data_IF_402587058817
#
_entry.id   IF_402587058817
#
_cell.length_a   1.000
_cell.length_b   1.000
_cell.length_c   1.000
_cell.angle_alpha   90.00
_cell.angle_beta   90.00
_cell.angle_gamma   90.00
#
_symmetry.space_group_name_H-M   'P 1'
#
loop_
_entity.id
_entity.type
_entity.pdbx_description
1 polymer ?
#
# COMPACT_ATOMS: atom_id res chain seq x y z
N UNK A 1 63.99 -2.50 -25.79
CA UNK A 1 63.07 -3.04 -25.80
C UNK A 1 62.33 -2.02 -25.12
N UNK A 2 61.28 -2.14 -25.32
CA UNK A 2 60.11 -0.90 -24.37
C UNK A 2 59.26 -1.84 -23.94
N UNK A 3 59.33 -0.88 -22.64
CA UNK A 3 58.14 -1.18 -21.38
C UNK A 3 57.17 -0.84 -22.13
N UNK A 4 55.86 -1.37 -21.66
CA UNK A 4 54.43 -1.20 -21.81
C UNK A 4 53.95 -1.15 -20.64
N UNK A 5 53.96 0.34 -20.24
CA UNK A 5 53.13 0.79 -18.67
C UNK A 5 51.85 0.22 -18.99
N UNK A 6 51.41 -1.02 -18.10
CA UNK A 6 50.00 -0.87 -17.77
C UNK A 6 49.22 -0.13 -17.02
N UNK A 7 47.59 0.06 -17.90
CA UNK A 7 46.74 1.30 -17.09
C UNK A 7 46.06 0.18 -16.35
N UNK A 8 46.47 0.77 -14.82
CA UNK A 8 45.42 0.03 -13.52
C UNK A 8 44.08 1.06 -14.03
N UNK A 9 43.28 0.71 -14.12
CA UNK A 9 41.67 1.12 -14.02
C UNK A 9 41.29 0.52 -12.29
N UNK A 10 41.05 2.05 -11.65
CA UNK A 10 40.67 2.35 -10.43
C UNK A 10 39.42 1.98 -10.80
N UNK A 11 38.31 1.03 -10.23
CA UNK A 11 36.84 0.93 -9.80
C UNK A 11 36.55 1.80 -9.47
N UNK A 12 35.57 2.98 -9.65
CA UNK A 12 35.14 3.74 -8.46
C UNK A 12 34.04 3.31 -7.86
N UNK A 13 33.63 2.61 -6.51
CA UNK A 13 32.79 2.32 -5.99
C UNK A 13 31.18 3.26 -6.12
N UNK A 14 30.47 2.36 -6.18
CA UNK A 14 29.16 3.08 -6.81
C UNK A 14 28.73 3.68 -5.66
N UNK A 15 28.64 5.00 -6.01
CA UNK A 15 27.95 5.79 -5.24
C UNK A 15 26.33 5.41 -4.86
N UNK A 16 26.35 5.43 -3.50
CA UNK A 16 25.01 5.27 -2.69
C UNK A 16 24.55 6.64 -2.83
N UNK A 17 23.42 6.55 -3.94
CA UNK A 17 22.30 7.54 -3.43
C UNK A 17 21.88 8.03 -2.52
N UNK A 18 21.53 9.31 -2.17
CA UNK A 18 21.12 9.62 -0.55
C UNK A 18 19.90 9.44 -0.68
N UNK A 19 19.84 8.93 0.44
CA UNK A 19 18.30 8.35 1.19
C UNK A 19 17.26 9.45 0.54
N UNK A 20 16.68 9.35 -0.25
CA UNK A 20 15.11 9.85 -0.46
C UNK A 20 14.89 10.56 0.73
N UNK A 21 14.99 11.86 1.04
CA UNK A 21 13.97 13.11 1.85
C UNK A 21 12.42 11.68 2.46
N UNK A 22 12.17 10.76 2.18
CA UNK A 22 11.33 10.50 2.64
C UNK A 22 11.15 9.07 3.50
N UNK A 23 12.22 8.55 3.04
CA UNK A 23 12.96 7.58 3.42
C UNK A 23 12.72 7.37 4.89
N UNK A 24 12.08 6.13 5.70
CA UNK A 24 12.05 5.70 7.09
C UNK A 24 10.47 6.42 6.79
N UNK A 25 9.68 7.09 6.38
CA UNK A 25 8.32 7.25 6.74
C UNK A 25 7.73 5.91 6.75
N UNK A 26 6.27 6.17 7.45
CA UNK A 26 5.74 4.90 7.30
C UNK A 26 4.27 5.67 6.59
N UNK A 27 3.58 4.82 5.56
CA UNK A 27 2.61 5.06 5.23
C UNK A 27 1.73 4.03 5.23
N UNK A 28 0.25 3.94 5.24
CA UNK A 28 -0.92 3.19 5.66
C UNK A 28 -1.69 3.40 4.56
N UNK A 29 -1.93 2.39 3.54
CA UNK A 29 -2.15 1.75 2.45
C UNK A 29 -3.53 1.25 2.29
N UNK A 30 -4.46 1.92 2.23
CA UNK A 30 -6.34 1.36 1.97
C UNK A 30 -6.22 0.87 0.61
N UNK A 31 -6.40 -0.03 0.22
CA UNK A 31 -7.69 -0.58 -1.00
C UNK A 31 -8.28 -0.86 -0.42
N UNK A 32 -9.44 0.26 -1.18
CA UNK A 32 -11.09 0.25 -0.49
C UNK A 32 -11.47 -1.31 -1.18
N UNK A 33 -12.89 -1.44 -0.81
CA UNK A 33 -13.52 -2.38 -0.58
C UNK A 33 -12.58 -3.80 -0.14
N UNK A 34 -13.27 -5.68 -0.16
CA UNK A 34 -13.22 -6.63 -0.04
C UNK A 34 -13.03 -7.42 -1.31
N UNK A 35 -11.91 -8.10 -1.33
CA UNK A 35 -11.80 -9.40 -2.48
C UNK A 35 -13.24 -10.45 -2.98
N UNK A 36 -14.17 -10.59 -1.69
CA UNK A 36 -15.27 -10.91 -1.46
C UNK A 36 -15.92 -10.72 -0.51
N UNK A 37 -17.66 -10.67 -0.54
CA UNK A 37 -18.02 -10.09 0.61
C UNK A 37 -19.29 -11.33 0.70
N UNK A 38 -19.81 -11.53 2.26
CA UNK A 38 -21.15 -11.90 2.87
C UNK A 38 -21.81 -11.43 3.55
N UNK A 39 -22.53 -12.01 4.74
CA UNK A 39 -23.91 -10.85 5.27
C UNK A 39 -23.00 -9.90 6.23
N UNK A 40 -22.07 -10.49 6.55
CA UNK A 40 -21.21 -9.28 7.34
C UNK A 40 -20.90 -7.82 7.57
N UNK A 41 -20.62 -7.61 5.93
CA UNK A 41 -20.84 -6.40 5.28
C UNK A 41 -21.69 -5.07 5.84
N UNK A 42 -23.35 -5.78 5.80
CA UNK A 42 -24.18 -4.74 6.96
C UNK A 42 -23.78 -4.73 8.14
N UNK A 43 -23.40 -5.36 8.99
CA UNK A 43 -23.28 -5.08 10.46
C UNK A 43 -23.08 -3.55 11.02
N UNK A 44 -23.91 -2.84 11.38
CA UNK A 44 -23.07 -1.32 11.56
C UNK A 44 -22.52 -1.26 12.78
N UNK A 45 -21.39 -0.43 12.40
CA UNK A 45 -20.08 -0.16 13.14
C UNK A 45 -20.25 1.65 12.93
N UNK A 46 -19.72 2.14 13.96
CA UNK A 46 -19.40 3.89 14.46
C UNK A 46 -18.81 4.83 12.91
N UNK A 47 -19.54 6.05 13.05
CA UNK A 47 -18.83 6.60 11.92
C UNK A 47 -17.90 7.92 12.78
N UNK A 48 -17.08 7.37 14.23
CA UNK A 48 -16.74 8.75 14.28
C UNK A 48 -17.38 9.89 15.17
N UNK A 49 -18.98 10.53 14.48
CA UNK A 49 -19.61 10.81 14.94
C UNK A 49 -20.99 10.81 15.18
N UNK A 50 -21.13 10.18 16.23
CA UNK A 50 -22.67 9.85 16.90
C UNK A 50 -23.33 8.76 15.95
N UNK A 51 -22.83 8.39 15.25
CA UNK A 51 -23.93 7.38 13.91
C UNK A 51 -23.14 6.05 13.99
N UNK A 52 -23.68 5.41 12.78
CA UNK A 52 -23.67 3.69 12.57
C UNK A 52 -23.69 3.92 10.73
N UNK A 53 -22.66 3.38 10.48
CA UNK A 53 -23.13 2.66 9.20
C UNK A 53 -23.12 1.60 8.76
N UNK A 54 -23.00 0.70 7.71
CA UNK A 54 -22.34 -0.68 7.12
C UNK A 54 -21.09 -1.09 7.00
N UNK A 55 -20.46 -1.98 7.82
CA UNK A 55 -19.27 -2.22 7.88
C UNK A 55 -18.42 -2.03 7.19
N UNK A 56 -18.94 -2.31 5.48
CA UNK A 56 -18.76 -2.43 4.37
C UNK A 56 -19.37 -2.29 3.01
N UNK A 57 -19.15 -2.11 2.01
CA UNK A 57 -19.84 -1.82 0.48
C UNK A 57 -19.17 -2.65 -0.54
N UNK A 58 -19.96 -3.26 -1.64
CA UNK A 58 -19.43 -3.82 -2.25
C UNK A 58 -18.16 -2.96 -3.06
N UNK A 59 -18.66 -2.02 -3.46
CA UNK A 59 -17.81 -1.34 -4.43
C UNK A 59 -19.00 -0.90 -5.56
N UNK A 60 -18.37 -0.27 -6.72
CA UNK A 60 -18.44 -0.03 -7.63
C UNK A 60 -17.80 -0.77 -9.03
N UNK A 61 -18.27 -0.82 -10.25
CA UNK A 61 -18.05 -1.71 -11.11
C UNK A 61 -17.85 -1.52 -12.82
N UNK A 62 -16.66 -0.84 -13.36
CA UNK A 62 -16.88 -0.78 -15.15
C UNK A 62 -18.53 -1.27 -15.59
N UNK A 63 -18.39 -0.84 -16.75
CA UNK A 63 -19.46 -1.14 -17.58
C UNK A 63 -19.18 -2.50 -17.93
N UNK A 64 -17.72 -2.94 -18.16
CA UNK A 64 -17.09 -3.99 -18.60
C UNK A 64 -16.60 -4.88 -17.86
N UNK A 65 -17.58 -4.68 -16.37
CA UNK A 65 -17.15 -5.86 -15.02
C UNK A 65 -15.84 -5.43 -14.54
N UNK A 66 -15.12 -4.93 -14.94
CA UNK A 66 -13.52 -4.50 -13.96
C UNK A 66 -14.19 -3.95 -12.71
N UNK A 67 -14.20 -4.57 -11.29
CA UNK A 67 -14.67 -4.56 -10.32
C UNK A 67 -13.78 -2.83 -8.98
N UNK A 68 -14.17 -2.70 -8.57
CA UNK A 68 -13.62 -1.37 -7.81
C UNK A 68 -12.54 -2.01 -7.09
N UNK A 69 -12.75 -2.97 -6.07
CA UNK A 69 -11.93 -3.55 -5.44
C UNK A 69 -10.57 -4.27 -6.01
N UNK A 70 -10.35 -4.71 -7.16
CA UNK A 70 -9.38 -5.36 -7.85
C UNK A 70 -8.66 -3.96 -8.76
N UNK A 71 -9.39 -2.48 -8.87
CA UNK A 71 -8.56 -1.71 -9.31
C UNK A 71 -7.70 -0.95 -8.30
N UNK A 72 -8.68 -1.09 -6.89
CA UNK A 72 -8.01 -0.25 -5.99
C UNK A 72 -6.75 -1.26 -5.34
N UNK A 73 -6.58 -2.48 -5.56
CA UNK A 73 -5.75 -3.54 -5.04
C UNK A 73 -4.63 -3.42 -6.44
N UNK A 74 -4.85 -3.59 -7.45
CA UNK A 74 -4.05 -3.05 -8.55
C UNK A 74 -2.84 -2.13 -7.91
N UNK A 75 -3.95 -0.79 -8.15
CA UNK A 75 -3.08 0.68 -7.95
C UNK A 75 -2.18 0.35 -7.04
N UNK A 76 -2.72 0.18 -5.56
CA UNK A 76 -2.40 0.04 -4.57
C UNK A 76 -1.12 -0.54 -4.39
N UNK A 77 -1.05 -1.79 -5.03
CA UNK A 77 0.73 -2.58 -4.94
C UNK A 77 1.38 -2.01 -5.43
N UNK A 78 1.16 -1.03 -7.10
CA UNK A 78 1.57 -0.64 -7.73
C UNK A 78 2.45 0.87 -6.75
N UNK A 79 1.30 1.37 -5.85
CA UNK A 79 2.10 2.77 -5.34
C UNK A 79 2.95 1.99 -4.34
N UNK A 80 2.67 0.89 -3.22
CA UNK A 80 3.45 0.49 -2.62
C UNK A 80 5.12 0.30 -3.11
N UNK A 81 4.98 -0.51 -4.06
CA UNK A 81 5.96 -0.74 -5.00
C UNK A 81 7.07 0.51 -5.02
N UNK A 82 6.13 1.48 -4.99
CA UNK A 82 6.90 3.06 -5.52
C UNK A 82 7.73 3.07 -4.35
N UNK A 83 6.69 3.12 -2.77
CA UNK A 83 6.88 3.91 -1.91
C UNK A 83 8.11 2.82 -1.02
N UNK A 84 8.27 1.48 -1.65
CA UNK A 84 9.15 0.82 -0.76
C UNK A 84 10.61 0.94 -1.73
N UNK A 85 10.85 1.25 -2.15
CA UNK A 85 11.58 1.69 -3.74
C UNK A 85 12.46 3.14 -3.48
N UNK A 86 11.49 3.81 -2.46
CA UNK A 86 11.77 4.97 -1.98
C UNK A 86 12.38 5.00 -0.51
N UNK A 87 12.73 3.90 0.02
CA UNK A 87 12.56 3.62 1.40
C UNK A 87 11.79 4.17 2.66
N UNK A 88 10.73 4.42 1.74
CA UNK A 88 8.94 4.42 2.96
C UNK A 88 8.77 2.85 3.34
N UNK A 89 8.48 2.65 4.56
CA UNK A 89 7.46 1.80 5.18
C UNK A 89 6.26 1.38 5.07
N UNK A 90 5.79 0.30 4.58
CA UNK A 90 4.59 0.45 4.06
C UNK A 90 3.61 -0.66 4.79
N UNK A 91 2.52 -0.46 5.05
CA UNK A 91 1.27 -1.46 5.70
C UNK A 91 0.05 -1.18 4.75
N UNK A 92 -0.66 -2.42 4.21
CA UNK A 92 -1.55 -2.15 3.95
C UNK A 92 -3.26 -2.73 4.71
N UNK A 93 -4.36 -2.47 4.30
CA UNK A 93 -5.35 -2.34 5.52
C UNK A 93 -5.93 -3.86 5.08
N UNK A 94 -5.26 -4.41 4.08
CA UNK A 94 -5.88 -5.90 3.59
C UNK A 94 -4.69 -6.76 2.48
N UNK A 95 -4.81 -8.05 2.69
CA UNK A 95 -3.08 -8.81 1.67
C UNK A 95 -3.87 -9.39 0.90
N UNK A 96 -4.98 -9.41 0.38
CA UNK A 96 -6.00 -10.26 -1.06
C UNK A 96 -6.50 -9.33 -1.76
N UNK A 97 -7.33 -10.07 -2.24
CA UNK A 97 -8.36 -9.75 -3.39
C UNK A 97 -9.38 -10.44 -3.96
N UNK A 98 -9.98 -11.62 -2.95
CA UNK A 98 -10.20 -12.77 -3.09
C UNK A 98 -11.06 -13.02 -2.08
N UNK A 99 -10.65 -11.89 -0.85
CA UNK A 99 -11.67 -12.92 0.36
C UNK A 99 -12.31 -11.29 1.38
N UNK A 100 -13.24 -11.95 2.33
CA UNK A 100 -13.83 -10.82 2.74
C UNK A 100 -12.19 -10.31 3.96
N UNK A 101 -12.52 -9.14 3.79
CA UNK A 101 -11.74 -7.75 4.29
C UNK A 101 -11.97 -7.18 5.81
N UNK A 102 -11.12 -6.40 6.25
CA UNK A 102 -12.25 -5.61 7.81
C UNK A 102 -13.08 -4.15 7.45
N UNK A 103 -13.73 -4.18 8.66
CA UNK A 103 -14.61 -3.31 8.44
C UNK A 103 -14.31 -1.98 8.47
N UNK A 104 -14.72 -0.75 7.97
CA UNK A 104 -14.23 0.30 7.45
C UNK A 104 -13.63 1.22 8.91
N UNK A 105 -14.59 0.89 10.05
CA UNK A 105 -13.63 1.31 11.43
C UNK A 105 -12.58 0.65 11.70
N UNK A 106 -12.97 -0.83 11.73
CA UNK A 106 -11.18 -1.47 11.59
C UNK A 106 -10.13 -0.89 11.12
N UNK A 107 -10.37 -0.86 9.62
CA UNK A 107 -9.38 -0.15 8.88
C UNK A 107 -8.64 0.86 9.12
N UNK A 108 -9.18 2.01 10.01
CA UNK A 108 -9.04 3.06 10.45
C UNK A 108 -8.18 2.69 11.73
N UNK A 109 -8.26 1.87 12.60
CA UNK A 109 -7.99 1.49 14.25
C UNK A 109 -6.69 0.65 13.64
N UNK A 110 -6.49 -0.12 12.29
CA UNK A 110 -5.38 -0.71 11.89
C UNK A 110 -4.37 1.00 11.60
N UNK A 111 -4.86 1.55 10.45
CA UNK A 111 -4.05 3.10 10.51
C UNK A 111 -3.10 3.76 11.71
N UNK A 112 -4.15 3.85 12.96
CA UNK A 112 -3.99 4.69 13.61
C UNK A 112 -2.99 3.91 14.82
N UNK A 113 -2.91 2.82 14.71
CA UNK A 113 -2.36 1.39 15.67
C UNK A 113 -0.56 1.72 15.08
N UNK A 114 -0.48 2.17 14.05
CA UNK A 114 1.31 1.94 13.30
C UNK A 114 1.09 3.57 13.46
N UNK A 115 0.23 4.79 13.39
CA UNK A 115 0.74 6.17 13.99
C UNK A 115 1.73 6.62 12.81
N UNK A 116 0.71 6.15 11.65
CA UNK A 116 1.79 6.63 10.27
C UNK A 116 1.96 8.11 10.03
N UNK A 117 2.50 8.68 8.97
CA UNK A 117 2.96 9.37 8.68
C UNK A 117 2.17 10.37 7.67
N UNK A 118 1.70 8.79 6.87
CA UNK A 118 -0.07 9.38 5.93
C UNK A 118 -0.34 8.28 5.67
#
# INVERSE_FOLDING_TARGET
MLAAAGLSSSAVPPAAAAPSAIAGKIVFLDPGHNGANDASISRQVPTGRGGTKDCQASGTTTNSGYPEHTFNWDVTLRVRAILDANGVRTAMSRGNDDAVGPCVDERAAMANALRPNA
#
